data_IF_369452358995
#
_entry.id   IF_369452358995
#
_cell.length_a   1.000
_cell.length_b   1.000
_cell.length_c   1.000
_cell.angle_alpha   90.00
_cell.angle_beta   90.00
_cell.angle_gamma   90.00
#
_symmetry.space_group_name_H-M   'P 1'
#
loop_
_entity.id
_entity.type
_entity.pdbx_description
1 polymer ?
#
# COMPACT_ATOMS: atom_id res chain seq x y z
N UNK A 1 -31.51 2.29 -20.75
CA UNK A 1 -31.01 3.35 -21.51
C UNK A 1 -30.40 3.79 -20.14
N UNK A 2 -28.56 3.49 -20.03
CA UNK A 2 -28.26 4.50 -19.14
C UNK A 2 -27.29 5.00 -19.47
N UNK A 3 -26.45 6.23 -20.07
CA UNK A 3 -25.55 6.65 -20.73
C UNK A 3 -24.14 6.13 -19.85
N UNK A 4 -23.01 5.26 -19.91
CA UNK A 4 -22.03 5.27 -18.99
C UNK A 4 -21.18 6.12 -19.56
N UNK A 5 -21.51 7.82 -19.29
CA UNK A 5 -20.59 8.64 -19.46
C UNK A 5 -19.41 9.32 -18.74
N UNK A 6 -18.54 8.31 -18.26
CA UNK A 6 -17.18 8.83 -17.03
C UNK A 6 -16.94 7.31 -16.90
N UNK A 7 -16.06 7.36 -16.06
CA UNK A 7 -14.36 7.09 -16.01
C UNK A 7 -13.62 6.47 -17.17
N UNK A 8 -14.60 5.55 -17.67
CA UNK A 8 -14.38 4.13 -18.26
C UNK A 8 -13.68 4.48 -19.82
N UNK A 9 -14.44 5.52 -20.31
CA UNK A 9 -14.10 6.17 -22.38
C UNK A 9 -12.83 7.46 -21.56
N UNK A 10 -11.79 7.70 -20.53
CA UNK A 10 -10.72 8.14 -20.51
C UNK A 10 -10.24 7.39 -20.53
N UNK A 11 -10.43 6.17 -19.89
CA UNK A 11 -9.46 4.88 -19.83
C UNK A 11 -8.76 4.47 -21.35
N UNK A 12 -10.12 4.09 -21.88
CA UNK A 12 -9.75 3.27 -23.50
C UNK A 12 -8.76 4.21 -24.28
N UNK A 13 -9.19 5.93 -24.06
CA UNK A 13 -8.53 6.94 -24.73
C UNK A 13 -7.12 7.34 -24.14
N UNK A 14 -6.70 6.84 -23.06
CA UNK A 14 -5.23 6.89 -22.59
C UNK A 14 -5.04 5.26 -22.35
N UNK A 15 -5.61 4.60 -22.70
CA UNK A 15 -5.08 3.18 -23.15
C UNK A 15 -4.25 3.32 -24.65
N UNK A 16 -5.03 4.01 -25.68
CA UNK A 16 -4.67 4.23 -27.00
C UNK A 16 -3.41 4.80 -27.41
N UNK A 17 -3.45 6.30 -26.26
CA UNK A 17 -2.01 6.74 -26.14
C UNK A 17 -0.80 6.31 -25.75
N UNK A 18 -0.70 5.27 -25.59
CA UNK A 18 0.09 4.20 -24.79
C UNK A 18 0.95 4.05 -26.22
N UNK A 19 2.27 4.69 -26.58
CA UNK A 19 3.14 3.78 -27.24
C UNK A 19 4.54 3.97 -27.08
N UNK A 20 5.03 4.16 -25.57
CA UNK A 20 6.08 3.98 -24.85
C UNK A 20 5.79 2.96 -23.84
N UNK A 21 6.57 1.64 -23.69
CA UNK A 21 6.59 0.66 -22.61
C UNK A 21 7.57 1.28 -21.08
N UNK A 22 8.02 2.97 -21.05
CA UNK A 22 8.64 3.38 -19.68
C UNK A 22 7.79 3.68 -19.15
N UNK A 23 6.59 4.48 -19.40
CA UNK A 23 5.24 4.76 -18.43
C UNK A 23 4.74 3.40 -18.31
N UNK A 24 4.55 2.20 -19.31
CA UNK A 24 3.52 1.19 -18.92
C UNK A 24 3.74 0.27 -16.92
N UNK A 25 4.77 -0.16 -16.98
CA UNK A 25 4.95 -0.71 -15.67
C UNK A 25 4.41 0.12 -14.28
N UNK A 26 4.66 1.36 -14.40
CA UNK A 26 3.33 2.38 -13.59
C UNK A 26 2.27 2.17 -13.57
N UNK A 27 1.78 2.32 -14.99
CA UNK A 27 0.50 2.42 -15.19
C UNK A 27 -0.47 0.92 -15.60
N UNK A 28 0.10 -0.16 -15.33
CA UNK A 28 -0.32 -1.57 -15.46
C UNK A 28 0.08 -2.58 -14.40
N UNK A 29 -0.23 -1.49 -13.41
CA UNK A 29 -0.93 -3.01 -12.14
C UNK A 29 -2.41 -2.72 -12.24
N UNK A 30 -2.99 -3.55 -12.73
CA UNK A 30 -4.74 -3.34 -13.04
C UNK A 30 -5.23 -2.99 -12.20
N UNK A 31 -5.13 -2.62 -10.59
CA UNK A 31 -5.62 -2.62 -9.61
C UNK A 31 -5.71 -1.19 -9.09
N UNK A 32 -4.83 -0.30 -9.71
CA UNK A 32 -4.55 1.19 -9.31
C UNK A 32 -3.88 2.11 -10.72
N UNK A 33 -4.41 2.81 -11.26
CA UNK A 33 -4.09 3.82 -12.26
C UNK A 33 -3.23 5.10 -11.54
N UNK A 34 -2.78 4.31 -10.35
CA UNK A 34 -2.04 5.86 -9.66
C UNK A 34 -0.48 5.79 -10.10
N UNK A 35 -0.12 6.36 -11.36
CA UNK A 35 1.68 6.93 -11.62
C UNK A 35 2.16 7.87 -10.90
N UNK A 36 1.79 8.94 -10.26
CA UNK A 36 2.30 10.00 -10.01
C UNK A 36 2.77 9.90 -8.79
N UNK A 37 4.11 9.81 -8.57
CA UNK A 37 4.23 10.10 -7.04
C UNK A 37 3.71 11.37 -5.73
N UNK A 38 3.32 12.20 -6.46
CA UNK A 38 2.13 12.99 -5.69
C UNK A 38 0.70 12.30 -5.99
N UNK A 39 0.26 11.88 -6.62
CA UNK A 39 -1.04 11.17 -6.21
C UNK A 39 -1.28 9.66 -5.51
N UNK A 40 0.47 9.19 -5.46
CA UNK A 40 0.85 7.88 -4.21
C UNK A 40 0.99 8.70 -3.05
N UNK A 41 1.43 10.08 -3.24
CA UNK A 41 1.31 10.47 -1.34
C UNK A 41 0.16 11.33 -1.16
N UNK A 42 -0.51 11.65 -1.79
CA UNK A 42 -1.99 11.78 -1.80
C UNK A 42 -2.93 10.92 -1.26
N UNK A 43 -2.88 9.84 -1.87
CA UNK A 43 -3.86 8.70 -1.37
C UNK A 43 -2.97 8.07 -0.23
N UNK A 44 -1.73 7.68 -0.08
CA UNK A 44 -1.33 7.81 1.74
C UNK A 44 -1.73 8.30 2.28
N UNK A 45 -1.66 9.21 2.16
CA UNK A 45 -2.13 10.57 3.13
C UNK A 45 -3.63 10.91 3.31
N UNK A 46 -4.45 10.67 2.56
CA UNK A 46 -6.04 10.40 2.83
C UNK A 46 -6.06 8.85 3.91
N UNK A 47 -5.42 7.78 3.10
CA UNK A 47 -5.26 6.45 4.17
C UNK A 47 -5.12 6.81 5.72
N UNK A 48 -3.92 7.57 6.00
CA UNK A 48 -3.30 8.34 6.90
C UNK A 48 -4.28 8.84 8.04
N UNK A 49 -5.35 9.83 7.31
CA UNK A 49 -6.39 10.83 7.98
C UNK A 49 -7.56 9.50 8.49
N UNK A 50 -7.55 8.92 7.63
CA UNK A 50 -9.04 7.58 8.15
C UNK A 50 -8.86 6.71 9.00
N UNK A 51 -6.95 6.39 9.27
CA UNK A 51 -6.66 5.80 10.60
C UNK A 51 -6.65 6.60 11.86
N UNK A 52 -5.98 7.85 11.55
CA UNK A 52 -6.40 8.96 12.55
C UNK A 52 -8.11 9.00 13.51
N UNK A 53 -9.20 9.32 12.45
CA UNK A 53 -10.78 9.28 12.61
C UNK A 53 -11.01 8.17 13.23
N UNK A 54 -10.58 6.35 12.72
CA UNK A 54 -10.48 5.43 13.31
C UNK A 54 -10.07 5.25 14.85
N UNK A 55 -8.91 5.33 14.89
CA UNK A 55 -7.94 5.50 16.17
C UNK A 55 -9.05 6.16 17.04
N UNK A 56 -9.27 7.60 16.96
CA UNK A 56 -10.66 8.37 17.67
C UNK A 56 -11.61 7.20 18.33
N UNK A 57 -12.37 6.57 17.69
CA UNK A 57 -13.29 5.75 17.18
C UNK A 57 -13.03 4.33 18.29
N UNK A 58 -12.04 3.73 18.23
CA UNK A 58 -11.29 2.78 18.80
C UNK A 58 -11.20 3.08 20.01
N UNK A 59 -10.89 4.22 20.42
CA UNK A 59 -11.07 4.46 22.06
C UNK A 59 -11.75 4.38 22.90
N UNK A 60 -13.58 4.20 21.94
CA UNK A 60 -14.46 3.36 22.72
C UNK A 60 -14.63 1.88 22.84
N UNK A 61 -13.93 1.06 22.03
CA UNK A 61 -13.97 0.26 22.07
C UNK A 61 -13.07 -0.66 23.78
N UNK A 62 -13.37 -2.34 23.66
CA UNK A 62 -12.27 -3.26 24.79
C UNK A 62 -11.03 -2.88 23.82
N UNK A 63 -10.04 -2.87 24.40
CA UNK A 63 -8.82 -3.41 24.26
C UNK A 63 -8.16 -4.12 23.30
N UNK A 64 -8.79 -5.54 23.32
CA UNK A 64 -8.85 -6.84 22.54
C UNK A 64 -9.67 -6.23 21.29
N UNK A 65 -10.74 -5.89 21.50
CA UNK A 65 -11.44 -6.09 20.14
C UNK A 65 -11.09 -4.83 19.19
N UNK A 66 -10.39 -3.68 20.13
CA UNK A 66 -9.53 -2.28 19.10
C UNK A 66 -8.54 -3.17 18.39
N UNK A 67 -7.39 -3.55 19.23
CA UNK A 67 -6.32 -4.08 18.52
C UNK A 67 -6.87 -5.38 17.58
N UNK A 68 -7.87 -6.44 17.42
CA UNK A 68 -8.25 -7.38 16.44
C UNK A 68 -8.77 -5.84 15.30
N UNK A 69 -9.74 -5.32 15.51
CA UNK A 69 -9.92 -4.08 14.31
C UNK A 69 -9.06 -3.91 13.81
N UNK A 70 -7.85 -2.95 14.73
CA UNK A 70 -6.80 -2.81 13.88
C UNK A 70 -5.77 -3.43 12.83
N UNK A 71 -5.38 -4.65 13.87
CA UNK A 71 -5.17 -5.53 12.95
C UNK A 71 -5.37 -6.22 11.68
N UNK A 72 -6.86 -6.59 11.41
CA UNK A 72 -7.34 -7.19 10.88
C UNK A 72 -8.13 -6.32 9.58
N UNK A 73 -8.61 -4.72 10.01
CA UNK A 73 -9.24 -4.27 8.81
C UNK A 73 -8.56 -3.08 8.85
N UNK A 74 -7.85 -2.08 9.50
CA UNK A 74 -7.77 -0.56 9.02
C UNK A 74 -5.82 -0.91 9.06
N UNK A 75 -5.04 -1.48 9.53
CA UNK A 75 -3.91 -1.16 9.61
C UNK A 75 -3.28 -1.76 8.08
N UNK A 76 -2.38 -2.57 8.17
CA UNK A 76 -2.45 -3.36 6.59
C UNK A 76 -2.84 -3.60 5.58
N UNK A 77 -4.21 -4.49 6.24
CA UNK A 77 -5.13 -4.65 5.20
C UNK A 77 -5.77 -3.40 4.25
N UNK A 78 -5.66 -2.02 5.08
CA UNK A 78 -6.24 -0.64 4.12
C UNK A 78 -5.53 -0.17 3.25
N UNK A 79 -4.08 -0.51 3.33
CA UNK A 79 -3.29 0.04 2.36
C UNK A 79 -2.63 -1.01 1.50
N UNK A 80 -3.05 -2.35 1.69
CA UNK A 80 -2.63 -3.49 1.25
C UNK A 80 -2.88 -3.38 -0.32
N UNK A 81 -3.73 -2.87 -0.89
CA UNK A 81 -3.92 -2.65 -1.97
C UNK A 81 -3.02 -1.43 -2.96
N UNK A 82 -2.49 -0.19 -2.26
CA UNK A 82 -2.16 0.62 -2.70
C UNK A 82 -0.30 0.23 -2.46
N UNK A 83 -0.59 -0.67 -1.45
CA UNK A 83 1.03 -1.47 -1.48
C UNK A 83 1.57 -2.08 -2.40
N UNK A 84 0.84 -2.80 -3.42
CA UNK A 84 0.71 -3.52 -4.34
C UNK A 84 0.62 -3.29 -5.75
N UNK A 85 -0.11 -2.20 -5.48
CA UNK A 85 -0.59 -1.51 -7.13
C UNK A 85 0.56 -0.22 -7.45
N UNK A 86 1.34 0.54 -6.80
CA UNK A 86 2.06 1.82 -6.63
C UNK A 86 3.33 1.01 -5.85
N UNK A 87 4.08 1.99 -6.35
CA UNK A 87 5.70 1.95 -6.07
C UNK A 87 5.95 2.67 -4.82
N UNK A 88 4.77 2.74 -3.50
CA UNK A 88 4.76 3.04 -2.24
C UNK A 88 6.17 3.74 -1.60
N UNK A 89 7.10 3.17 -1.48
CA UNK A 89 8.62 2.70 -0.79
C UNK A 89 9.17 3.94 -1.13
N UNK A 90 8.86 4.39 -2.43
CA UNK A 90 9.32 5.82 -2.94
C UNK A 90 9.28 6.70 -2.46
N UNK A 91 7.93 6.92 -1.95
CA UNK A 91 7.58 7.95 -0.84
C UNK A 91 7.54 8.39 0.80
N UNK A 92 8.40 9.14 1.46
CA UNK A 92 8.07 9.41 3.04
C UNK A 92 6.54 9.18 3.06
N UNK A 93 5.76 9.61 2.73
CA UNK A 93 4.21 9.51 3.57
C UNK A 93 4.07 7.97 3.69
N UNK A 94 4.25 6.64 3.63
CA UNK A 94 4.44 5.69 4.29
C UNK A 94 4.92 5.58 5.11
N UNK A 95 6.12 6.13 5.54
CA UNK A 95 6.69 6.23 7.26
C UNK A 95 5.92 6.90 8.32
N UNK A 96 4.98 8.08 7.75
CA UNK A 96 4.40 9.20 8.57
C UNK A 96 2.79 7.79 8.65
N UNK A 97 2.73 6.91 7.72
CA UNK A 97 1.62 6.17 8.21
C UNK A 97 2.20 5.16 9.70
N UNK A 98 2.61 4.51 9.62
CA UNK A 98 3.96 3.79 10.49
C UNK A 98 3.88 4.58 11.93
N UNK A 99 4.13 5.97 11.45
CA UNK A 99 3.93 6.87 12.89
C UNK A 99 2.79 6.90 13.51
N UNK A 100 1.99 7.12 12.88
CA UNK A 100 0.49 7.42 13.44
C UNK A 100 0.03 5.85 13.92
N UNK A 101 0.58 4.73 13.03
CA UNK A 101 -0.26 3.71 13.30
C UNK A 101 0.60 3.28 15.18
N UNK A 102 1.95 3.91 14.87
CA UNK A 102 2.62 3.34 16.51
C UNK A 102 2.21 4.33 17.73
N UNK A 103 1.56 5.60 17.21
CA UNK A 103 1.21 6.68 17.86
C UNK A 103 -0.50 5.68 18.83
N UNK A 104 -0.77 5.20 17.77
CA UNK A 104 -2.47 5.28 17.70
C UNK A 104 -2.39 3.46 18.48
N UNK A 105 -0.90 2.69 18.42
CA UNK A 105 -0.71 1.80 19.61
C UNK A 105 -0.44 2.06 20.49
N UNK A 106 0.14 3.19 21.30
CA UNK A 106 0.48 3.65 21.87
C UNK A 106 -0.53 3.63 22.86
N UNK A 107 -1.37 4.92 22.47
CA UNK A 107 -3.04 5.22 23.14
C UNK A 107 -3.20 4.15 23.49
N UNK A 108 -3.69 3.24 22.68
CA UNK A 108 -4.44 1.74 23.06
C UNK A 108 -3.94 1.19 23.93
N UNK A 109 -2.48 0.84 24.16
CA UNK A 109 -1.73 0.05 25.29
C UNK A 109 -1.55 0.72 26.14
N UNK A 110 -1.86 2.02 26.19
CA UNK A 110 -1.14 3.17 27.64
C UNK A 110 0.45 2.90 27.94
N UNK A 111 1.14 2.55 26.65
CA UNK A 111 2.34 1.73 26.92
C UNK A 111 3.37 2.97 25.74
N UNK A 112 4.52 3.62 26.34
CA UNK A 112 5.35 4.50 25.45
C UNK A 112 5.87 3.21 24.44
N UNK A 113 5.40 3.40 22.98
CA UNK A 113 6.25 2.82 21.47
C UNK A 113 6.79 3.92 21.15
N UNK A 114 8.00 4.01 20.47
CA UNK A 114 8.84 4.22 20.21
C UNK A 114 9.17 3.88 18.82
N UNK A 115 9.13 4.22 17.44
CA UNK A 115 9.28 3.23 15.80
C UNK A 115 10.44 2.82 16.18
N UNK A 116 11.17 3.61 16.51
CA UNK A 116 12.60 2.99 16.54
C UNK A 116 12.78 2.14 17.61
N UNK A 117 12.52 1.94 18.86
CA UNK A 117 12.52 0.55 19.48
C UNK A 117 12.13 -0.51 19.11
N UNK A 118 12.70 -1.38 19.97
CA UNK A 118 12.63 -2.82 19.46
C UNK A 118 11.42 -3.21 19.90
N UNK A 119 10.66 -2.61 20.83
CA UNK A 119 8.91 -2.74 21.25
C UNK A 119 8.50 -2.57 19.88
N UNK A 120 8.87 -1.86 18.72
CA UNK A 120 7.77 -1.56 17.33
C UNK A 120 7.99 -2.84 16.79
N UNK A 121 9.15 -3.30 16.65
CA UNK A 121 9.68 -4.51 16.20
C UNK A 121 9.30 -6.06 16.83
N UNK A 122 8.99 -6.23 17.84
CA UNK A 122 8.06 -7.05 18.48
C UNK A 122 6.86 -6.80 18.23
N UNK A 123 6.12 -5.89 18.11
CA UNK A 123 4.55 -5.66 17.73
C UNK A 123 4.49 -5.55 16.54
N UNK A 124 5.54 -6.07 15.45
CA UNK A 124 5.35 -6.55 14.11
C UNK A 124 5.24 -8.08 14.24
N UNK A 125 5.76 -8.70 15.34
CA UNK A 125 5.60 -9.81 15.31
C UNK A 125 4.68 -10.88 15.84
N UNK A 126 3.86 -11.83 14.87
CA UNK A 126 2.96 -12.65 15.22
C UNK A 126 2.64 -13.25 16.41
N UNK A 127 1.97 -13.22 16.88
CA UNK A 127 1.23 -13.71 18.15
C UNK A 127 2.23 -14.66 18.95
N UNK A 128 1.80 -15.52 18.28
CA UNK A 128 2.67 -17.19 18.36
C UNK A 128 4.22 -16.96 18.64
N UNK A 129 4.35 -15.73 18.22
CA UNK A 129 6.13 -15.63 18.60
C UNK A 129 6.49 -14.38 19.65
N UNK A 130 5.21 -14.41 20.34
CA UNK A 130 4.79 -13.37 21.58
C UNK A 130 4.86 -11.23 21.66
N UNK A 131 4.24 -10.96 19.73
CA UNK A 131 4.17 -10.20 19.20
C UNK A 131 2.62 -9.84 18.82
N UNK A 132 2.49 -8.54 17.96
CA UNK A 132 1.18 -7.79 18.10
C UNK A 132 0.30 -8.12 17.07
N UNK A 133 1.44 -8.81 16.00
CA UNK A 133 1.36 -8.97 14.25
C UNK A 133 0.92 -7.90 13.65
N UNK A 134 0.86 -6.80 14.36
CA UNK A 134 0.67 -5.27 13.61
C UNK A 134 2.21 -4.84 12.72
N UNK A 135 2.02 -5.09 11.23
CA UNK A 135 3.93 -5.14 10.97
C UNK A 135 3.65 -3.24 10.24
N UNK A 136 4.92 -3.23 10.16
CA UNK A 136 5.61 -1.68 9.24
C UNK A 136 4.83 -1.89 8.12
N UNK A 137 4.04 -0.78 7.30
CA UNK A 137 4.22 -0.79 6.02
C UNK A 137 5.42 -0.32 4.90
N UNK A 138 5.97 0.14 5.46
CA UNK A 138 7.38 0.68 5.20
C UNK A 138 8.05 -0.85 4.88
N UNK A 139 7.87 -1.42 5.54
CA UNK A 139 8.76 -2.73 5.05
C UNK A 139 7.90 -3.68 4.47
N UNK A 140 6.48 -3.87 4.22
CA UNK A 140 5.49 -4.59 3.18
C UNK A 140 5.72 -4.40 2.20
N UNK A 141 5.49 -3.01 1.97
CA UNK A 141 5.62 -1.74 0.88
C UNK A 141 6.37 -3.08 -0.34
N UNK A 142 8.15 -2.59 -0.48
CA UNK A 142 8.94 -3.63 -1.59
C UNK A 142 8.51 -4.58 -1.44
N UNK A 143 8.03 -5.47 -1.04
CA UNK A 143 7.45 -6.92 -1.25
C UNK A 143 6.15 -7.20 -1.74
N UNK A 144 5.25 -6.53 -1.50
CA UNK A 144 4.27 -6.39 -1.54
C UNK A 144 3.93 -5.76 -3.28
N UNK A 145 4.80 -4.76 -3.60
CA UNK A 145 5.15 -4.50 -4.96
C UNK A 145 5.36 -5.61 -5.82
N UNK A 146 6.49 -5.98 -5.36
CA UNK A 146 7.53 -7.23 -6.46
C UNK A 146 6.87 -8.27 -6.38
N UNK A 147 5.76 -8.71 -5.33
CA UNK A 147 4.64 -10.10 -5.50
C UNK A 147 3.63 -9.83 -6.50
N UNK A 148 3.14 -8.70 -6.65
CA UNK A 148 2.10 -7.89 -7.64
C UNK A 148 2.56 -7.74 -8.81
N UNK A 149 3.64 -7.24 -9.09
CA UNK A 149 4.74 -7.59 -10.43
C UNK A 149 4.68 -8.58 -11.37
N UNK A 150 4.95 -9.45 -10.17
CA UNK A 150 5.10 -10.82 -10.70
C UNK A 150 4.16 -11.28 -10.99
N UNK A 151 3.04 -11.82 -10.19
CA UNK A 151 1.95 -12.58 -10.36
C UNK A 151 1.01 -11.58 -11.79
N UNK A 152 1.45 -10.36 -12.12
CA UNK A 152 0.60 -9.87 -13.28
C UNK A 152 1.59 -10.17 -14.63
N UNK A 153 2.69 -10.21 -14.19
CA UNK A 153 3.50 -10.84 -15.87
C UNK A 153 3.30 -11.19 -16.80
N UNK A 154 3.04 -12.50 -16.21
CA UNK A 154 1.82 -13.53 -17.13
C UNK A 154 0.72 -12.60 -18.16
N UNK A 155 -0.24 -12.54 -17.09
CA UNK A 155 -1.22 -11.90 -17.48
C UNK A 155 -1.12 -10.33 -18.50
N UNK A 156 0.32 -9.13 -18.41
CA UNK A 156 0.04 -8.57 -18.86
C UNK A 156 0.53 -9.11 -20.21
N UNK A 157 1.65 -9.99 -20.47
CA UNK A 157 1.80 -10.73 -21.51
C UNK A 157 0.93 -10.91 -22.41
N UNK A 158 -0.06 -11.67 -21.64
CA UNK A 158 -0.75 -12.27 -22.88
C UNK A 158 -2.20 -10.99 -23.02
N UNK A 159 -2.45 -10.52 -22.58
CA UNK A 159 -3.05 -8.95 -22.50
C UNK A 159 -2.49 -8.14 -24.28
N UNK A 160 -1.03 -7.91 -23.87
CA UNK A 160 -0.50 -7.03 -24.71
C UNK A 160 0.95 -7.53 -25.15
N UNK A 161 0.40 -8.68 -26.25
CA UNK A 161 1.43 -8.73 -27.31
C UNK A 161 2.61 -8.17 -28.25
N UNK A 162 2.10 -7.20 -28.43
CA UNK A 162 2.84 -6.72 -29.54
C UNK A 162 3.27 -4.94 -28.45
N UNK A 163 3.43 -5.00 -27.01
CA UNK A 163 3.95 -4.01 -26.57
C UNK A 163 5.49 -4.85 -25.98
N UNK A 164 6.40 -4.53 -26.61
CA UNK A 164 8.04 -4.53 -26.06
C UNK A 164 7.95 -4.38 -24.75
N UNK A 165 7.60 -5.29 -23.18
CA UNK A 165 7.92 -4.98 -22.41
C UNK A 165 9.34 -4.66 -21.71
N UNK A 166 9.66 -3.63 -21.21
CA UNK A 166 11.30 -4.06 -20.57
C UNK A 166 11.45 -4.91 -20.07
N UNK A 167 12.81 -5.37 -20.52
CA UNK A 167 12.83 -7.33 -19.80
C UNK A 167 12.80 -7.02 -18.29
N UNK A 168 13.20 -5.67 -17.34
CA UNK A 168 12.69 -5.73 -16.12
C UNK A 168 11.80 -4.40 -15.84
N UNK A 169 10.86 -5.31 -15.08
CA UNK A 169 9.65 -4.28 -14.80
C UNK A 169 10.36 -2.98 -13.44
N UNK A 170 9.41 -1.72 -14.21
CA UNK A 170 9.84 -0.60 -13.39
C UNK A 170 10.25 -0.80 -11.65
N UNK A 171 11.23 -0.20 -11.02
CA UNK A 171 11.36 -0.01 -9.75
C UNK A 171 11.85 -1.38 -9.21
N UNK A 172 12.09 -2.80 -9.65
CA UNK A 172 12.11 -3.83 -9.25
C UNK A 172 13.75 -3.70 -8.71
N UNK A 173 14.75 -2.76 -9.48
CA UNK A 173 16.09 -2.76 -9.05
C UNK A 173 16.19 -2.26 -8.01
N UNK A 174 15.41 -1.10 -7.54
CA UNK A 174 15.16 -0.28 -6.18
C UNK A 174 14.67 -0.47 -5.32
N UNK A 175 13.52 -2.01 -5.32
CA UNK A 175 12.89 -2.48 -4.18
C UNK A 175 13.75 -3.62 -4.44
N UNK A 176 14.80 -4.10 -4.76
CA UNK A 176 15.39 -4.95 -4.30
C UNK A 176 16.35 -4.52 -3.51
N UNK A 177 17.21 -3.36 -3.50
CA UNK A 177 18.07 -2.59 -2.99
C UNK A 177 17.56 -2.36 -1.43
N UNK A 178 16.55 -2.26 -1.06
CA UNK A 178 16.04 -2.13 0.53
C UNK A 178 15.46 -3.03 1.13
#
# INVERSE_FOLDING_TARGET
DVTLGGPVGSLCDDISSIRSAADVGLYLNLSSPLGSVDSISAAVEEKTLALKRMGDRLRHFTLHDAIILLRHSFAIPCLTNLLRSSPTFLSPSVGEYDSVLCSLLSDLLNVSIDIEAPLWSQASLPIRSGGLGIRSAVQLAPSCYLSSAAALHDLIFNILPDVSLPNSLPFVDEAQSL
#
